data_IF_218408731901
#
_entry.id   IF_218408731901
#
_cell.length_a   1.000
_cell.length_b   1.000
_cell.length_c   1.000
_cell.angle_alpha   90.00
_cell.angle_beta   90.00
_cell.angle_gamma   90.00
#
_symmetry.space_group_name_H-M   'P 1'
#
loop_
_entity.id
_entity.type
_entity.pdbx_description
1 polymer ?
#
# COMPACT_ATOMS: atom_id res chain seq x y z
N UNK A 1 -13.27 -2.02 10.76
CA UNK A 1 -14.43 -3.34 9.84
C UNK A 1 -14.57 -3.22 8.61
N UNK A 2 -14.46 -3.72 7.14
CA UNK A 2 -14.78 -3.73 6.02
C UNK A 2 -15.71 -4.54 5.71
N UNK A 3 -17.15 -4.35 5.15
CA UNK A 3 -17.99 -4.93 4.78
C UNK A 3 -17.72 -5.50 3.46
N UNK A 4 -17.37 -6.52 3.07
CA UNK A 4 -17.76 -7.71 2.35
C UNK A 4 -18.59 -7.62 1.28
N UNK A 5 -18.97 -6.46 0.00
CA UNK A 5 -20.04 -6.75 -0.94
C UNK A 5 -19.68 -7.72 -1.93
N UNK A 6 -21.27 -8.88 -2.25
CA UNK A 6 -21.11 -9.91 -2.92
C UNK A 6 -21.32 -9.40 -4.64
N UNK A 7 -20.55 -8.55 -5.01
CA UNK A 7 -20.69 -8.59 -6.60
C UNK A 7 -19.20 -8.06 -7.36
N UNK A 8 -18.55 -8.47 -8.08
CA UNK A 8 -17.21 -8.56 -8.29
C UNK A 8 -16.91 -7.11 -8.87
N UNK A 9 -17.44 -5.84 -8.24
CA UNK A 9 -16.94 -4.51 -8.20
C UNK A 9 -15.40 -4.66 -7.26
N UNK A 10 -14.37 -4.04 -7.61
CA UNK A 10 -13.42 -4.13 -6.83
C UNK A 10 -13.70 -3.08 -5.64
N UNK A 11 -14.05 -3.77 -3.93
CA UNK A 11 -14.01 -2.76 -3.35
C UNK A 11 -13.25 -2.59 -2.57
N UNK A 12 -13.14 -0.92 -2.55
CA UNK A 12 -12.40 -0.18 -2.30
C UNK A 12 -12.48 -0.31 -0.70
N UNK A 13 -11.48 0.01 -0.21
CA UNK A 13 -11.96 0.99 1.46
C UNK A 13 -12.76 1.97 1.29
N UNK A 14 -13.73 1.84 1.81
CA UNK A 14 -14.72 3.60 2.20
C UNK A 14 -13.82 4.51 2.91
N UNK A 15 -12.86 4.18 3.38
CA UNK A 15 -12.55 5.17 4.34
C UNK A 15 -12.88 5.51 5.76
N UNK A 16 -13.95 4.66 6.29
CA UNK A 16 -14.79 4.47 6.80
C UNK A 16 -14.03 5.11 8.08
N UNK A 17 -12.58 4.45 8.73
CA UNK A 17 -11.73 4.31 9.40
C UNK A 17 -10.82 5.40 9.71
N UNK A 18 -10.47 6.22 8.80
CA UNK A 18 -9.60 6.91 8.16
C UNK A 18 -9.37 8.34 8.88
N UNK A 19 -10.52 8.87 9.63
CA UNK A 19 -10.26 10.27 10.28
C UNK A 19 -11.27 10.61 11.34
N UNK A 20 -11.41 9.26 12.10
CA UNK A 20 -12.23 8.96 13.38
C UNK A 20 -11.94 10.11 14.43
N UNK A 21 -12.00 10.48 15.41
CA UNK A 21 -11.91 11.13 16.30
C UNK A 21 -10.88 10.50 17.31
N UNK A 22 -10.01 10.96 18.21
CA UNK A 22 -9.01 10.64 19.11
C UNK A 22 -9.95 9.62 19.99
N UNK A 23 -11.20 10.12 20.53
CA UNK A 23 -11.96 9.86 21.88
C UNK A 23 -12.38 8.42 21.48
N UNK A 24 -13.20 8.45 19.66
CA UNK A 24 -13.72 7.35 19.76
C UNK A 24 -12.09 5.90 19.25
N UNK A 25 -11.09 6.55 18.77
CA UNK A 25 -10.16 5.58 18.69
C UNK A 25 -9.79 4.80 19.99
N UNK A 26 -9.50 6.00 20.98
CA UNK A 26 -9.30 5.25 22.58
C UNK A 26 -10.25 4.41 22.88
N UNK A 27 -11.74 4.82 22.83
CA UNK A 27 -12.72 4.00 23.42
C UNK A 27 -12.60 2.42 22.68
N UNK A 28 -12.49 2.33 21.22
CA UNK A 28 -12.07 1.05 20.38
C UNK A 28 -11.09 0.30 20.80
N UNK A 29 -10.15 1.00 21.37
CA UNK A 29 -8.85 0.18 21.29
C UNK A 29 -9.15 -0.44 22.76
N UNK A 30 -9.17 0.63 24.07
CA UNK A 30 -9.96 0.27 25.11
C UNK A 30 -10.87 -0.86 25.36
N UNK A 31 -11.94 -1.16 24.53
CA UNK A 31 -12.32 -2.30 24.36
C UNK A 31 -12.20 -3.41 23.65
N UNK A 32 -10.77 -3.19 23.27
CA UNK A 32 -10.30 -4.81 22.21
C UNK A 32 -10.93 -4.75 20.75
N UNK A 33 -11.27 -4.02 20.17
CA UNK A 33 -11.48 -4.07 19.08
C UNK A 33 -11.00 -4.47 17.92
N UNK A 34 -10.72 -5.49 17.39
CA UNK A 34 -10.13 -6.24 16.39
C UNK A 34 -9.39 -5.15 15.19
N UNK A 35 -8.41 -4.40 14.96
CA UNK A 35 -8.11 -3.97 14.25
C UNK A 35 -7.03 -4.11 13.11
N UNK A 36 -6.67 -3.81 11.80
CA UNK A 36 -5.52 -3.68 11.05
C UNK A 36 -4.69 -2.05 11.09
N UNK A 37 -3.80 -2.21 10.45
CA UNK A 37 -3.07 -0.78 9.52
C UNK A 37 -3.48 -1.17 8.24
N UNK A 38 -3.66 0.50 8.06
CA UNK A 38 -3.65 0.41 6.74
C UNK A 38 -2.52 1.33 5.95
N UNK A 39 -2.04 1.51 4.86
CA UNK A 39 -1.29 2.49 4.25
C UNK A 39 -2.60 4.08 3.88
N UNK A 40 -2.10 4.85 4.47
CA UNK A 40 -2.97 6.21 4.32
C UNK A 40 -2.96 7.03 2.66
N UNK A 41 -3.16 6.34 1.52
CA UNK A 41 -2.80 7.10 0.45
C UNK A 41 -3.70 8.38 0.21
N UNK A 42 -2.77 9.14 -0.25
CA UNK A 42 -3.45 10.21 -0.70
C UNK A 42 -4.40 10.81 -1.57
N UNK A 43 -5.39 11.77 -1.09
CA UNK A 43 -6.83 11.01 -1.58
C UNK A 43 -6.60 12.10 -3.00
N UNK A 44 -5.86 12.93 -3.59
CA UNK A 44 -5.78 13.77 -4.70
C UNK A 44 -4.30 13.92 -5.38
N UNK A 45 -4.46 13.93 -6.50
CA UNK A 45 -3.15 14.02 -7.44
C UNK A 45 -3.13 12.73 -8.03
N UNK A 46 -1.53 12.52 -8.39
CA UNK A 46 -0.86 11.27 -9.02
C UNK A 46 0.10 10.74 -8.59
N UNK A 47 0.13 9.71 -8.71
CA UNK A 47 1.19 8.60 -7.55
C UNK A 47 2.17 8.53 -8.89
N UNK A 48 3.19 8.75 -9.67
CA UNK A 48 3.82 7.96 -10.33
C UNK A 48 5.60 7.50 -10.10
N UNK A 49 5.89 6.36 -10.99
CA UNK A 49 7.41 6.24 -10.62
C UNK A 49 7.92 5.89 -12.24
N UNK A 50 9.24 5.83 -12.06
CA UNK A 50 9.62 5.31 -13.41
C UNK A 50 10.13 3.90 -13.53
N UNK A 51 9.44 2.94 -14.26
CA UNK A 51 10.00 1.64 -14.94
C UNK A 51 10.79 1.57 -15.59
N UNK A 52 12.00 0.45 -15.72
CA UNK A 52 13.19 0.39 -16.64
C UNK A 52 12.52 -0.22 -17.80
N UNK A 53 11.58 -1.00 -17.75
CA UNK A 53 10.84 -1.65 -19.11
C UNK A 53 10.01 -0.51 -19.55
N UNK A 54 9.12 -0.53 -18.57
CA UNK A 54 8.34 0.48 -19.00
C UNK A 54 7.84 1.81 -19.36
N UNK A 55 9.01 2.42 -18.81
CA UNK A 55 9.20 4.31 -18.59
C UNK A 55 8.47 4.50 -17.80
N UNK A 56 7.96 6.23 -18.01
CA UNK A 56 7.64 6.57 -17.04
C UNK A 56 5.82 6.28 -16.82
N UNK A 57 5.56 5.94 -15.71
CA UNK A 57 3.97 5.56 -15.00
C UNK A 57 3.34 6.29 -14.03
N UNK A 58 2.04 6.99 -14.23
CA UNK A 58 1.13 7.37 -13.52
C UNK A 58 -0.12 6.67 -12.61
N UNK A 59 -0.54 6.88 -11.81
CA UNK A 59 -1.91 6.33 -11.69
C UNK A 59 -3.08 7.40 -10.95
N UNK A 60 -3.68 7.54 -10.77
CA UNK A 60 -4.70 8.88 -10.03
C UNK A 60 -4.72 8.02 -9.21
N UNK A 61 -4.82 8.89 -7.72
CA UNK A 61 -4.84 8.91 -6.79
C UNK A 61 -6.07 8.22 -5.98
N UNK A 62 -7.04 8.84 -7.03
CA UNK A 62 -8.28 8.27 -6.75
C UNK A 62 -8.50 6.22 -6.95
N UNK A 63 -7.67 6.17 -7.90
CA UNK A 63 -7.95 4.40 -8.13
C UNK A 63 -6.28 3.92 -7.36
N UNK A 64 -5.88 4.59 -6.29
CA UNK A 64 -5.09 3.65 -5.31
C UNK A 64 -5.91 3.55 -4.36
N UNK A 65 -5.78 2.17 -3.96
CA UNK A 65 -6.85 1.64 -2.76
C UNK A 65 -6.05 1.53 -0.65
N UNK A 66 -6.19 2.21 -0.20
CA UNK A 66 -6.08 1.98 1.22
C UNK A 66 -5.39 0.77 1.75
N UNK A 67 -3.96 0.27 1.23
CA UNK A 67 -4.19 -1.24 1.22
C UNK A 67 -3.74 -1.55 2.91
N UNK A 68 -3.79 -3.23 3.31
CA UNK A 68 -3.59 -3.32 4.59
C UNK A 68 -2.03 -3.70 4.49
N UNK A 69 -1.21 -3.27 5.61
CA UNK A 69 -0.24 -3.34 5.95
C UNK A 69 0.32 -4.95 7.24
N UNK A 70 -0.81 -4.24 8.45
CA UNK A 70 -0.83 -5.09 9.34
C UNK A 70 -1.93 -5.65 9.49
N UNK A 71 -2.06 -7.09 9.34
CA UNK A 71 -3.68 -7.56 9.88
C UNK A 71 -4.10 -7.54 11.09
N UNK A 72 -5.09 -8.53 11.17
CA UNK A 72 -5.41 -8.55 12.95
C UNK A 72 -4.78 -9.31 13.84
N UNK A 73 -4.25 -10.05 13.02
CA UNK A 73 -3.28 -11.22 14.18
C UNK A 73 -1.58 -10.33 14.32
N UNK A 74 -1.37 -9.46 14.29
CA UNK A 74 -0.42 -8.54 14.28
C UNK A 74 1.06 -8.75 12.69
N UNK A 75 0.54 -9.83 12.37
CA UNK A 75 1.33 -10.12 10.94
C UNK A 75 1.04 -8.94 9.78
N UNK A 76 2.28 -8.52 9.47
CA UNK A 76 2.79 -7.89 8.34
C UNK A 76 1.88 -8.73 7.31
N UNK A 77 1.69 -8.02 5.97
CA UNK A 77 1.11 -8.13 5.06
C UNK A 77 2.15 -8.48 4.15
N UNK A 78 2.11 -9.56 2.88
CA UNK A 78 3.43 -9.84 1.86
C UNK A 78 3.69 -8.39 1.17
N UNK A 79 2.91 -7.48 1.09
CA UNK A 79 3.60 -6.16 0.37
C UNK A 79 4.10 -5.39 1.33
N UNK A 80 3.96 -5.71 2.80
CA UNK A 80 4.35 -4.51 3.59
C UNK A 80 5.70 -5.31 3.91
N UNK A 81 5.79 -6.29 4.56
CA UNK A 81 6.90 -6.83 4.75
C UNK A 81 8.08 -6.93 3.36
N UNK A 82 8.03 -7.20 2.37
CA UNK A 82 8.79 -7.05 1.13
C UNK A 82 9.19 -5.62 1.10
N UNK A 83 8.90 -4.78 0.84
CA UNK A 83 9.11 -3.52 0.77
C UNK A 83 10.42 -2.80 2.21
N UNK A 84 10.11 -3.59 3.38
CA UNK A 84 10.59 -3.67 4.61
C UNK A 84 12.04 -3.96 4.46
N UNK A 85 12.02 -5.88 4.16
CA UNK A 85 12.81 -6.02 3.94
C UNK A 85 13.87 -6.24 2.62
N UNK A 86 13.37 -5.38 1.60
CA UNK A 86 13.79 -4.55 0.80
C UNK A 86 15.61 -3.46 1.28
N UNK A 87 14.64 -2.76 1.86
CA UNK A 87 15.03 -1.66 2.49
C UNK A 87 16.35 -2.66 3.49
N UNK A 88 15.93 -3.28 4.51
CA UNK A 88 16.91 -3.85 5.43
C UNK A 88 17.93 -4.60 5.23
N UNK A 89 17.69 -4.77 3.71
CA UNK A 89 18.93 -5.66 3.20
C UNK A 89 19.37 -5.24 1.96
N UNK A 90 19.17 -3.57 1.65
CA UNK A 90 20.35 -3.00 1.02
C UNK A 90 19.91 -3.40 -0.47
N UNK A 91 18.79 -3.80 -1.28
CA UNK A 91 18.67 -3.98 -2.20
C UNK A 91 18.23 -2.72 -2.78
N UNK A 92 19.38 -2.65 -4.18
CA UNK A 92 19.57 -1.77 -4.66
C UNK A 92 18.58 -1.54 -6.10
N UNK A 93 17.99 -2.74 -6.53
CA UNK A 93 17.29 -2.93 -7.80
C UNK A 93 16.31 -3.74 -7.68
N UNK A 94 14.93 -3.32 -7.82
CA UNK A 94 13.65 -4.26 -7.32
C UNK A 94 13.20 -4.45 -9.23
N UNK A 95 13.30 -5.95 -9.28
CA UNK A 95 12.85 -6.95 -10.62
C UNK A 95 11.66 -7.45 -10.50
N UNK A 96 10.67 -7.35 -10.60
CA UNK A 96 9.20 -8.03 -10.21
C UNK A 96 8.37 -7.84 -11.93
N UNK A 97 7.29 -9.50 -11.59
CA UNK A 97 6.51 -9.61 -12.69
C UNK A 97 5.72 -8.31 -12.83
N UNK A 98 5.09 -8.32 -14.13
CA UNK A 98 3.99 -7.57 -14.96
C UNK A 98 2.95 -7.23 -13.78
N UNK A 99 2.24 -8.29 -13.16
CA UNK A 99 1.61 -8.20 -12.07
C UNK A 99 1.47 -7.29 -10.91
N UNK A 100 2.86 -6.96 -10.72
CA UNK A 100 3.35 -6.09 -9.59
C UNK A 100 3.16 -4.60 -10.00
N UNK A 101 2.68 -4.36 -11.40
CA UNK A 101 2.79 -2.85 -12.20
C UNK A 101 1.86 -1.95 -11.12
N UNK A 102 0.65 -1.74 -10.80
CA UNK A 102 -0.23 -0.95 -10.33
C UNK A 102 0.00 -1.02 -8.66
N UNK A 103 0.76 -2.13 -8.35
CA UNK A 103 1.16 -1.62 -6.71
C UNK A 103 2.80 -1.68 -6.13
N UNK A 104 3.38 -0.95 -7.40
CA UNK A 104 4.95 -0.22 -7.27
C UNK A 104 4.72 1.32 -7.11
N UNK A 105 3.38 1.91 -7.47
CA UNK A 105 3.37 3.45 -6.94
C UNK A 105 3.04 3.45 -5.16
N UNK A 106 2.40 2.69 -4.77
CA UNK A 106 2.27 2.08 -3.51
C UNK A 106 3.17 1.78 -2.47
N UNK A 107 4.14 0.42 -2.92
CA UNK A 107 5.73 0.43 -2.74
C UNK A 107 6.42 1.93 -2.72
N UNK A 108 6.41 2.83 -3.26
CA UNK A 108 7.04 3.82 -3.95
C UNK A 108 6.90 4.68 -2.14
N UNK A 109 5.61 4.96 -2.12
CA UNK A 109 4.38 5.57 -0.62
C UNK A 109 4.98 5.13 0.20
N UNK A 110 5.73 3.98 0.54
CA UNK A 110 5.90 3.40 1.68
C UNK A 110 7.32 3.60 2.02
N UNK A 111 7.99 3.90 0.58
CA UNK A 111 9.81 4.62 0.78
C UNK A 111 9.73 5.71 1.41
N UNK A 112 8.85 6.44 0.68
CA UNK A 112 8.67 8.05 1.22
C UNK A 112 8.34 8.22 2.63
N UNK A 113 6.86 7.49 2.87
CA UNK A 113 6.77 7.93 4.25
C UNK A 113 7.58 7.20 5.35
N UNK A 114 8.46 6.19 5.15
CA UNK A 114 9.42 6.28 6.06
C UNK A 114 10.98 7.04 5.94
N UNK A 115 10.93 7.75 4.95
CA UNK A 115 12.05 8.64 4.52
C UNK A 115 13.30 7.92 3.79
N UNK A 116 12.78 6.40 2.90
CA UNK A 116 14.27 6.44 2.52
C UNK A 116 13.73 6.32 1.16
N UNK A 117 15.13 6.25 0.44
CA UNK A 117 15.44 6.23 -0.94
C UNK A 117 14.75 4.88 -1.45
N UNK A 118 14.11 5.21 -2.78
CA UNK A 118 13.10 4.40 -3.77
C UNK A 118 14.35 3.43 -4.54
N UNK A 119 14.77 2.22 -4.35
CA UNK A 119 14.98 1.48 -5.55
C UNK A 119 14.52 1.67 -6.96
N UNK A 120 15.57 1.67 -7.88
CA UNK A 120 15.31 1.30 -9.34
C UNK A 120 14.65 0.57 -9.42
N UNK A 121 13.09 0.50 -10.34
CA UNK A 121 12.62 -0.78 -10.49
C UNK A 121 12.18 -1.06 -11.69
N UNK A 122 12.35 -2.27 -11.51
CA UNK A 122 12.51 -2.83 -13.17
C UNK A 122 11.02 -4.45 -13.41
N UNK A 123 10.11 -3.71 -14.19
CA UNK A 123 9.33 -4.71 -14.27
C UNK A 123 9.45 -5.83 -15.64
N UNK A 124 9.33 -7.31 -15.25
CA UNK A 124 9.91 -8.08 -16.24
C UNK A 124 8.91 -8.32 -17.17
N UNK A 125 8.47 -8.41 -18.63
CA UNK A 125 7.46 -8.91 -19.29
C UNK A 125 7.81 -10.36 -19.25
N UNK A 126 6.74 -11.17 -19.30
CA UNK A 126 6.32 -12.42 -19.54
C UNK A 126 6.42 -12.45 -21.79
N UNK A 127 7.37 -13.49 -21.89
CA UNK A 127 7.31 -13.71 -23.44
C UNK A 127 6.21 -14.36 -23.41
#
# INVERSE_FOLDING_TARGET
MSSKKANGEMSHYDGHCRDLPQEEISAKLAAGVPYVIRQKIPAEGVTGFDDVVYGHIEVNNSELDDQILIKTDGMPTYNFANVVDDHLMGITHVIRGSEYLSSTPKYNLLYQAFGWEVPPTSTARRS
#
